data_IF_349775344929
#
_entry.id   IF_349775344929
#
_cell.length_a   1.000
_cell.length_b   1.000
_cell.length_c   1.000
_cell.angle_alpha   90.00
_cell.angle_beta   90.00
_cell.angle_gamma   90.00
#
_symmetry.space_group_name_H-M   'P 1'
#
loop_
_entity.id
_entity.type
_entity.pdbx_description
1 polymer ?
#
# COMPACT_ATOMS: atom_id res chain seq x y z
N UNK A 1 21.63 -62.21 -8.28
CA UNK A 1 21.74 -63.07 -9.88
C UNK A 1 20.41 -63.04 -10.19
N UNK A 2 20.08 -62.08 -11.46
CA UNK A 2 19.23 -62.36 -12.04
C UNK A 2 18.02 -61.61 -11.47
N UNK A 3 17.75 -60.00 -12.10
CA UNK A 3 16.73 -59.60 -12.65
C UNK A 3 15.34 -60.22 -13.46
N UNK A 4 13.95 -59.67 -13.55
CA UNK A 4 13.53 -60.21 -14.40
C UNK A 4 12.74 -58.36 -14.74
N UNK A 5 12.29 -58.71 -15.98
CA UNK A 5 11.37 -57.50 -16.05
C UNK A 5 10.07 -57.16 -16.64
N UNK A 6 9.09 -55.93 -16.20
CA UNK A 6 8.13 -55.62 -17.00
C UNK A 6 7.93 -54.81 -16.96
N UNK A 7 7.69 -54.07 -18.22
CA UNK A 7 7.03 -52.73 -18.21
C UNK A 7 5.66 -52.46 -18.92
N UNK A 8 4.40 -52.48 -17.82
CA UNK A 8 3.69 -51.95 -18.91
C UNK A 8 3.05 -50.20 -18.49
N UNK A 9 3.23 -49.78 -19.21
CA UNK A 9 1.98 -48.47 -19.14
C UNK A 9 0.82 -48.66 -19.61
N UNK A 10 -0.02 -47.81 -19.03
CA UNK A 10 -1.14 -47.25 -19.50
C UNK A 10 -2.46 -46.37 -18.04
N UNK A 11 -2.67 -45.61 -18.47
CA UNK A 11 -4.31 -44.66 -18.00
C UNK A 11 -4.70 -44.72 -16.76
N UNK A 12 -4.77 -43.90 -16.15
CA UNK A 12 -5.82 -42.83 -16.05
C UNK A 12 -6.75 -43.52 -14.83
N UNK A 13 -6.63 -42.99 -13.23
CA UNK A 13 -8.04 -42.39 -13.06
C UNK A 13 -7.75 -41.55 -11.65
N UNK A 14 -7.62 -40.06 -11.58
CA UNK A 14 -7.89 -39.48 -10.86
C UNK A 14 -9.76 -39.37 -10.20
N UNK A 15 -9.47 -39.82 -8.71
CA UNK A 15 -10.37 -39.69 -8.07
C UNK A 15 -10.61 -38.35 -7.67
N UNK A 16 -11.20 -37.80 -8.04
CA UNK A 16 -11.88 -36.08 -7.65
C UNK A 16 -13.11 -36.75 -6.69
N UNK A 17 -13.16 -36.46 -5.28
CA UNK A 17 -14.38 -36.45 -4.70
C UNK A 17 -14.49 -35.36 -3.84
N UNK A 18 -15.51 -34.67 -4.61
CA UNK A 18 -16.27 -33.27 -4.12
C UNK A 18 -17.26 -34.04 -3.20
N UNK A 19 -16.94 -33.59 -2.05
CA UNK A 19 -18.21 -33.80 -1.31
C UNK A 19 -18.59 -32.22 -0.76
N UNK A 20 -19.76 -31.76 -1.95
CA UNK A 20 -20.73 -30.66 -1.12
C UNK A 20 -21.85 -31.28 -0.41
N UNK A 21 -21.14 -30.64 0.99
CA UNK A 21 -21.68 -30.57 2.04
C UNK A 21 -22.55 -29.18 2.14
N UNK A 22 -23.81 -29.01 1.78
CA UNK A 22 -24.93 -28.27 1.88
C UNK A 22 -25.88 -28.84 3.13
N UNK A 23 -25.49 -27.68 4.31
CA UNK A 23 -25.52 -27.27 5.42
C UNK A 23 -27.18 -26.65 5.62
N UNK A 24 -28.64 -27.17 5.93
CA UNK A 24 -29.82 -26.53 5.54
C UNK A 24 -29.55 -25.28 7.36
N UNK A 25 -29.69 -24.35 6.91
CA UNK A 25 -29.84 -23.37 8.20
C UNK A 25 -31.33 -23.33 8.22
N UNK A 26 -31.96 -24.30 9.67
CA UNK A 26 -33.46 -23.68 9.59
C UNK A 26 -33.36 -22.85 11.17
N UNK A 27 -32.91 -21.99 11.13
CA UNK A 27 -32.98 -20.95 12.15
C UNK A 27 -33.97 -19.89 12.26
N UNK A 28 -35.40 -20.18 13.65
CA UNK A 28 -36.37 -19.35 13.65
C UNK A 28 -35.71 -18.58 14.76
N UNK A 29 -35.49 -17.01 14.85
CA UNK A 29 -34.57 -16.48 15.90
C UNK A 29 -35.51 -14.63 15.87
N UNK A 30 -36.13 -14.34 16.79
CA UNK A 30 -36.69 -12.98 17.13
C UNK A 30 -36.32 -11.92 16.76
N UNK A 31 -36.37 -11.05 15.84
CA UNK A 31 -35.34 -9.55 15.87
C UNK A 31 -35.94 -8.69 16.92
N UNK A 32 -34.89 -8.13 17.45
CA UNK A 32 -34.59 -7.21 18.00
C UNK A 32 -33.49 -6.84 18.45
N UNK A 33 -32.52 -5.59 17.77
CA UNK A 33 -31.10 -5.16 17.83
C UNK A 33 -29.65 -5.77 17.72
N UNK A 34 -29.74 -7.11 17.08
CA UNK A 34 -28.53 -7.42 16.48
C UNK A 34 -28.34 -7.22 14.97
N UNK A 35 -29.03 -7.12 14.35
CA UNK A 35 -29.17 -6.33 12.85
C UNK A 35 -28.19 -5.18 12.75
N UNK A 36 -28.05 -4.03 13.49
CA UNK A 36 -27.22 -3.10 13.28
C UNK A 36 -25.89 -3.51 13.72
N UNK A 37 -25.49 -4.50 13.64
CA UNK A 37 -23.38 -4.98 14.16
C UNK A 37 -23.48 -6.05 13.26
N UNK A 38 -24.13 -6.71 12.74
CA UNK A 38 -23.85 -7.76 11.54
C UNK A 38 -23.93 -6.75 9.92
N UNK A 39 -24.53 -5.38 10.08
CA UNK A 39 -24.26 -4.79 8.79
C UNK A 39 -22.93 -3.78 9.18
N UNK A 40 -21.96 -3.99 9.83
CA UNK A 40 -20.96 -2.91 10.17
C UNK A 40 -19.71 -3.77 9.94
N UNK A 41 -19.71 -4.89 9.21
CA UNK A 41 -19.17 -6.33 8.78
C UNK A 41 -19.67 -6.38 7.46
N UNK A 42 -20.31 -5.79 6.70
CA UNK A 42 -20.71 -5.91 5.19
C UNK A 42 -20.01 -4.91 4.16
N UNK A 43 -18.99 -5.38 3.99
CA UNK A 43 -18.55 -4.30 2.95
C UNK A 43 -18.67 -4.66 1.68
N UNK A 44 -19.74 -4.41 0.93
CA UNK A 44 -20.40 -5.41 -0.67
C UNK A 44 -19.46 -4.83 -1.62
N UNK A 45 -18.26 -3.89 -1.23
CA UNK A 45 -17.73 -3.49 -2.67
C UNK A 45 -16.07 -3.93 -2.40
N UNK A 46 -15.68 -4.74 -1.03
CA UNK A 46 -14.70 -5.01 -0.62
C UNK A 46 -13.95 -6.20 -1.44
N UNK A 47 -13.02 -6.76 -1.64
CA UNK A 47 -12.55 -7.64 -3.23
C UNK A 47 -11.79 -8.30 -2.26
N UNK A 48 -11.15 -9.43 -2.73
CA UNK A 48 -10.04 -10.17 -2.31
C UNK A 48 -8.88 -10.00 -2.82
N UNK A 49 -8.87 -9.62 -4.31
CA UNK A 49 -7.90 -8.84 -5.14
C UNK A 49 -7.42 -7.82 -4.77
N UNK A 50 -6.29 -6.96 -5.46
CA UNK A 50 -5.71 -5.91 -5.49
C UNK A 50 -7.04 -5.19 -6.50
N UNK A 51 -7.50 -4.12 -5.70
CA UNK A 51 -8.54 -3.59 -6.62
C UNK A 51 -8.81 -2.04 -6.33
N UNK A 52 -8.70 -1.11 -6.77
CA UNK A 52 -9.03 0.29 -6.73
C UNK A 52 -10.29 0.84 -7.60
N UNK A 53 -10.53 2.16 -6.47
CA UNK A 53 -11.56 2.63 -7.05
C UNK A 53 -11.13 4.30 -6.97
N UNK A 54 -12.01 5.22 -7.65
CA UNK A 54 -12.06 6.67 -7.95
C UNK A 54 -12.56 7.01 -6.47
N UNK A 55 -12.07 7.88 -6.33
CA UNK A 55 -12.53 8.62 -5.04
C UNK A 55 -14.07 10.02 -5.43
N UNK A 56 -14.92 9.95 -4.97
CA UNK A 56 -15.98 11.07 -5.04
C UNK A 56 -15.16 12.50 -5.60
N UNK A 57 -15.94 12.97 -6.56
CA UNK A 57 -15.67 14.15 -7.14
C UNK A 57 -13.90 14.28 -8.00
N UNK A 58 -13.40 12.73 -8.19
CA UNK A 58 -12.13 12.88 -9.23
C UNK A 58 -12.71 12.15 -10.19
N UNK A 59 -11.45 13.00 -11.27
CA UNK A 59 -11.49 13.06 -12.70
C UNK A 59 -9.98 12.72 -12.89
N UNK A 60 -9.54 11.61 -13.74
CA UNK A 60 -8.61 11.13 -14.39
C UNK A 60 -8.46 12.29 -16.29
N UNK A 61 -9.62 12.43 -16.93
CA UNK A 61 -9.48 12.46 -17.86
C UNK A 61 -8.63 13.88 -18.55
N UNK A 62 -8.54 15.13 -17.32
CA UNK A 62 -8.24 15.90 -17.49
C UNK A 62 -6.69 16.22 -17.11
N UNK A 63 -6.04 14.83 -16.43
CA UNK A 63 -4.84 14.76 -15.94
C UNK A 63 -3.60 14.75 -17.25
N UNK A 64 -2.78 15.51 -17.24
CA UNK A 64 -1.78 15.72 -18.30
C UNK A 64 -0.21 15.70 -17.40
N UNK A 65 0.71 15.11 -18.01
CA UNK A 65 2.34 15.48 -17.23
C UNK A 65 3.24 16.72 -17.75
N UNK A 66 2.17 17.23 -19.22
CA UNK A 66 3.13 18.31 -19.39
C UNK A 66 1.76 19.64 -18.82
N UNK A 67 1.02 19.58 -17.87
CA UNK A 67 0.42 21.08 -17.02
C UNK A 67 1.32 21.31 -16.66
N UNK A 68 0.96 22.33 -15.91
CA UNK A 68 1.72 23.58 -15.56
C UNK A 68 2.23 23.01 -14.13
N UNK A 69 0.93 23.22 -13.96
CA UNK A 69 0.56 22.09 -12.01
C UNK A 69 1.07 20.85 -11.74
N UNK A 70 1.16 20.02 -12.98
CA UNK A 70 1.88 18.86 -13.04
C UNK A 70 3.40 18.91 -12.70
N UNK A 71 3.99 19.53 -13.42
CA UNK A 71 5.19 20.46 -13.48
C UNK A 71 5.31 20.56 -12.16
N UNK A 72 5.02 21.32 -11.89
CA UNK A 72 5.31 22.06 -11.02
C UNK A 72 5.08 21.50 -9.34
N UNK A 73 3.69 20.48 -9.18
CA UNK A 73 3.78 19.16 -7.89
C UNK A 73 4.94 18.08 -8.78
N UNK A 74 5.28 17.76 -9.38
CA UNK A 74 6.69 16.89 -9.53
C UNK A 74 7.91 17.76 -9.39
N UNK A 75 8.06 18.81 -9.53
CA UNK A 75 9.59 19.15 -9.48
C UNK A 75 9.42 19.35 -7.80
N UNK A 76 8.63 20.27 -6.91
CA UNK A 76 8.35 20.14 -6.12
C UNK A 76 9.00 19.18 -5.02
N UNK A 77 7.92 17.68 -5.33
CA UNK A 77 8.35 16.41 -4.73
C UNK A 77 9.58 15.62 -4.95
N UNK A 78 10.12 16.01 -6.18
CA UNK A 78 11.64 15.65 -6.72
C UNK A 78 12.31 16.19 -5.94
N UNK A 79 12.40 17.69 -5.58
CA UNK A 79 13.40 18.54 -5.16
C UNK A 79 13.19 17.99 -3.22
N UNK A 80 12.12 17.99 -2.70
CA UNK A 80 11.76 17.68 -1.65
C UNK A 80 12.54 16.10 -0.31
N UNK A 81 12.31 14.77 -2.01
CA UNK A 81 13.25 13.99 -2.04
C UNK A 81 14.66 14.14 -1.91
N UNK A 82 15.06 14.66 -2.66
CA UNK A 82 16.63 15.42 -3.05
C UNK A 82 17.17 15.75 -1.82
N UNK A 83 16.42 16.74 -0.81
CA UNK A 83 17.05 17.52 -0.42
C UNK A 83 16.56 16.89 1.02
N UNK A 84 15.61 16.64 1.24
CA UNK A 84 15.07 16.08 2.99
C UNK A 84 15.26 14.99 3.16
N UNK A 85 14.92 14.00 2.20
CA UNK A 85 14.61 12.43 1.87
C UNK A 85 15.47 11.51 0.82
N UNK A 86 16.86 11.96 1.04
CA UNK A 86 17.98 11.18 -0.15
C UNK A 86 17.91 9.60 -0.16
N UNK A 87 18.04 9.15 1.27
CA UNK A 87 18.15 7.94 1.77
C UNK A 87 17.15 7.08 2.49
N UNK A 88 17.25 5.96 2.67
CA UNK A 88 16.44 4.89 3.49
C UNK A 88 16.61 5.69 5.33
N UNK A 89 17.63 5.43 5.81
CA UNK A 89 18.36 6.71 6.74
C UNK A 89 17.81 8.04 6.96
N UNK A 90 17.74 8.62 6.22
CA UNK A 90 16.93 10.30 6.45
C UNK A 90 15.27 10.32 6.66
N UNK A 91 14.99 8.76 6.06
CA UNK A 91 13.33 8.35 6.07
C UNK A 91 13.52 8.13 7.52
N UNK A 92 13.51 7.31 8.09
CA UNK A 92 14.21 6.83 9.61
C UNK A 92 14.21 7.93 10.85
N UNK A 93 15.37 8.77 10.26
CA UNK A 93 15.75 9.99 11.45
C UNK A 93 14.45 10.55 11.28
N UNK A 94 13.58 10.90 9.89
CA UNK A 94 12.43 12.12 10.03
C UNK A 94 11.19 11.21 10.70
N UNK A 95 11.32 10.00 10.61
CA UNK A 95 10.42 9.18 11.85
C UNK A 95 9.21 8.61 10.98
N UNK A 96 9.64 8.77 9.39
CA UNK A 96 8.87 7.74 8.65
C UNK A 96 8.54 6.39 9.16
N UNK A 97 7.71 5.57 8.94
CA UNK A 97 7.60 3.97 9.11
C UNK A 97 7.74 3.29 8.34
N UNK A 98 8.36 2.22 7.79
CA UNK A 98 8.38 1.08 6.17
C UNK A 98 7.34 0.79 6.38
N UNK A 99 6.23 0.57 5.33
CA UNK A 99 5.28 0.31 4.89
C UNK A 99 5.73 -0.92 3.66
N UNK A 100 5.92 -1.88 4.30
CA UNK A 100 6.35 -2.96 3.20
C UNK A 100 5.20 -3.75 2.76
N UNK A 101 4.53 -3.38 1.95
CA UNK A 101 3.22 -4.11 0.80
C UNK A 101 3.85 -6.01 1.16
N UNK A 102 4.15 -6.38 2.08
CA UNK A 102 4.77 -7.30 2.14
C UNK A 102 3.35 -8.80 2.40
N UNK A 103 2.50 -8.34 1.87
CA UNK A 103 1.84 -9.77 1.04
C UNK A 103 2.00 -9.89 0.03
N UNK A 104 2.93 -9.17 -0.50
CA UNK A 104 3.05 -9.81 -2.32
C UNK A 104 4.30 -8.55 -2.65
N UNK A 105 5.82 -9.40 -3.15
CA UNK A 105 7.18 -9.07 -3.37
C UNK A 105 6.84 -8.08 -4.42
N UNK A 106 6.54 -6.60 -3.72
CA UNK A 106 6.34 -5.71 -4.42
C UNK A 106 7.73 -5.04 -5.03
N UNK A 107 7.75 -4.12 -6.34
CA UNK A 107 9.36 -3.66 -6.37
C UNK A 107 9.50 -2.19 -6.19
N UNK A 108 8.77 -2.25 -4.80
CA UNK A 108 8.60 -1.07 -4.33
C UNK A 108 8.08 -0.80 -2.70
N UNK A 109 8.33 0.06 -1.61
CA UNK A 109 7.67 -0.09 -0.32
C UNK A 109 7.11 1.30 -0.29
N UNK A 110 6.11 1.49 0.54
CA UNK A 110 5.42 3.01 0.59
C UNK A 110 6.37 3.27 2.14
N UNK A 111 6.68 4.12 2.66
CA UNK A 111 7.21 4.78 3.88
C UNK A 111 6.21 5.76 4.79
N UNK A 112 5.14 5.52 5.71
CA UNK A 112 4.47 6.58 6.07
C UNK A 112 5.37 7.16 7.11
N UNK A 113 4.25 8.32 6.74
CA UNK A 113 5.13 9.45 8.18
C UNK A 113 3.24 10.08 8.91
N UNK A 114 3.41 8.81 10.40
CA UNK A 114 2.31 9.54 11.06
C UNK A 114 2.06 10.68 11.45
N UNK A 115 2.92 11.58 11.63
CA UNK A 115 2.94 13.31 11.86
C UNK A 115 2.45 13.87 10.24
N UNK A 116 2.25 13.65 9.60
CA UNK A 116 2.21 14.68 8.39
C UNK A 116 0.30 13.81 8.08
N UNK A 117 0.66 12.70 8.43
CA UNK A 117 -0.57 11.62 8.05
C UNK A 117 -1.85 12.64 8.88
N UNK A 118 -1.68 12.84 10.26
CA UNK A 118 -2.19 13.15 11.34
C UNK A 118 -2.05 14.83 11.66
N UNK A 119 -1.79 15.76 10.46
CA UNK A 119 -1.74 17.28 10.38
C UNK A 119 -2.79 17.70 9.55
N UNK A 120 -2.78 18.74 9.25
CA UNK A 120 -4.33 19.96 8.79
C UNK A 120 -3.87 20.06 7.46
N UNK A 121 -2.54 19.49 6.53
CA UNK A 121 -2.25 19.72 5.04
C UNK A 121 -2.88 18.80 4.36
N UNK A 122 -3.03 18.74 3.36
CA UNK A 122 -3.50 18.12 2.14
C UNK A 122 -2.61 18.30 0.44
N UNK A 123 -2.39 17.60 -0.17
CA UNK A 123 -1.30 17.85 -0.83
C UNK A 123 -0.19 18.79 -0.96
N UNK A 124 0.56 18.07 -0.10
CA UNK A 124 1.75 19.42 0.50
C UNK A 124 2.99 18.71 0.45
N UNK A 125 3.71 18.89 -1.23
CA UNK A 125 4.53 18.33 -1.69
C UNK A 125 6.02 18.12 -0.38
N UNK A 126 5.96 19.11 0.44
CA UNK A 126 7.25 19.62 1.23
C UNK A 126 7.08 18.58 2.10
N UNK A 127 5.49 18.12 2.77
CA UNK A 127 5.40 17.21 3.95
C UNK A 127 4.16 15.92 3.41
N UNK A 128 4.89 15.00 2.06
CA UNK A 128 4.61 14.02 1.96
C UNK A 128 3.78 13.10 2.60
N UNK A 129 2.35 12.51 3.03
CA UNK A 129 1.90 11.47 4.02
C UNK A 129 3.03 9.86 3.56
N UNK A 130 3.75 9.78 2.50
CA UNK A 130 4.28 8.71 2.06
C UNK A 130 5.37 8.84 1.02
N UNK A 131 6.33 8.41 1.37
CA UNK A 131 7.08 8.28 0.49
C UNK A 131 7.61 6.71 -0.28
N UNK A 132 7.79 6.52 -1.58
CA UNK A 132 8.20 5.40 -2.45
C UNK A 132 9.31 4.93 -1.91
N UNK A 133 9.87 3.91 -2.01
CA UNK A 133 11.44 3.30 -2.26
C UNK A 133 11.09 2.38 -3.06
N UNK A 134 12.31 2.57 -4.00
CA UNK A 134 12.43 1.43 -4.71
C UNK A 134 13.59 0.23 -3.08
N UNK A 135 12.96 -1.29 -3.07
CA UNK A 135 13.28 -2.02 -2.67
C UNK A 135 14.18 -2.76 -3.40
N UNK A 136 15.02 -2.63 -4.14
CA UNK A 136 16.31 -3.20 -4.36
C UNK A 136 17.33 -2.07 -4.21
N UNK A 137 16.64 -0.80 -4.88
CA UNK A 137 18.27 0.26 -4.70
C UNK A 137 17.84 1.15 -3.41
N UNK A 138 17.02 0.65 -3.00
CA UNK A 138 17.07 1.80 -1.43
C UNK A 138 16.80 3.02 -1.89
N UNK A 139 16.28 3.27 -2.89
CA UNK A 139 16.40 5.10 -3.51
C UNK A 139 14.70 5.58 -3.25
N UNK A 140 14.54 6.96 -2.47
CA UNK A 140 13.24 7.48 -2.54
C UNK A 140 12.63 7.28 -4.19
N UNK A 141 11.25 7.03 -4.85
CA UNK A 141 11.46 7.30 -6.35
C UNK A 141 10.07 7.85 -6.57
N UNK A 142 9.29 8.51 -5.42
CA UNK A 142 8.28 9.19 -5.62
C UNK A 142 7.35 9.63 -4.23
N UNK A 143 6.24 9.64 -4.42
CA UNK A 143 5.62 10.05 -3.02
C UNK A 143 3.90 9.41 -3.21
N UNK A 144 3.73 9.33 -2.18
CA UNK A 144 1.89 8.96 -2.06
C UNK A 144 1.58 9.89 -1.28
N UNK A 145 0.51 10.91 -1.51
CA UNK A 145 -0.16 11.35 -0.88
C UNK A 145 -1.54 10.23 -0.54
N UNK A 146 -1.79 11.05 0.93
CA UNK A 146 -3.47 10.28 1.83
C UNK A 146 -4.36 11.44 2.15
N UNK A 147 -5.23 11.83 1.77
CA UNK A 147 -6.06 12.47 1.91
C UNK A 147 -6.87 12.17 3.70
N UNK A 148 -5.86 12.99 4.28
CA UNK A 148 -6.71 13.37 5.38
C UNK A 148 -6.39 14.58 5.86
N UNK A 149 -7.36 14.79 7.17
CA UNK A 149 -6.80 15.85 7.47
C UNK A 149 -7.28 15.71 9.07
N UNK A 150 -6.23 16.11 10.44
CA UNK A 150 -5.97 16.03 11.67
C UNK A 150 -6.60 14.58 11.49
N UNK A 151 -5.45 13.77 10.83
CA UNK A 151 -5.86 11.77 11.16
C UNK A 151 -7.43 11.43 10.43
N UNK A 152 -7.95 12.45 9.90
CA UNK A 152 -9.48 12.39 9.62
C UNK A 152 -9.51 11.83 7.84
N UNK A 153 -10.13 10.91 7.07
CA UNK A 153 -9.92 10.88 5.57
C UNK A 153 -11.04 11.91 5.50
N UNK A 154 -10.61 12.40 4.27
CA UNK A 154 -11.33 13.22 3.53
C UNK A 154 -11.73 12.47 2.18
N UNK A 155 -13.13 12.79 1.95
CA UNK A 155 -13.93 11.96 0.95
C UNK A 155 -13.99 12.80 -0.06
N UNK A 156 -13.84 14.02 -0.68
CA UNK A 156 -13.75 14.61 -1.70
C UNK A 156 -12.35 15.53 -1.52
N UNK A 157 -11.07 14.95 -1.96
CA UNK A 157 -9.78 15.16 -1.90
C UNK A 157 -9.55 16.47 -3.05
N UNK A 158 -8.72 17.39 -2.50
CA UNK A 158 -8.50 18.58 -3.00
C UNK A 158 -8.00 18.16 -4.72
N UNK A 159 -8.57 18.57 -6.24
CA UNK A 159 -8.05 18.43 -7.58
C UNK A 159 -6.49 18.89 -7.31
N UNK A 160 -5.30 18.41 -8.29
CA UNK A 160 -4.39 19.40 -8.60
C UNK A 160 -4.48 20.69 -9.54
N UNK A 161 -5.56 20.80 -10.31
CA UNK A 161 -5.84 21.43 -10.85
C UNK A 161 -7.88 21.49 -11.62
N UNK A 162 -7.83 22.92 -11.58
CA UNK A 162 -9.49 23.22 -11.88
C UNK A 162 -10.12 24.12 -13.34
N UNK A 163 -9.09 24.51 -13.91
CA UNK A 163 -8.89 25.70 -15.08
C UNK A 163 -9.53 25.85 -15.91
N UNK A 164 -8.89 24.35 -16.69
CA UNK A 164 -9.36 24.01 -18.00
C UNK A 164 -10.39 22.84 -17.86
N UNK A 165 -9.52 21.92 -17.59
CA UNK A 165 -9.72 20.45 -17.22
C UNK A 165 -9.67 19.98 -15.98
N UNK A 166 -10.29 19.32 -15.08
CA UNK A 166 -9.79 19.05 -13.85
C UNK A 166 -9.27 17.58 -13.96
N UNK A 167 -8.34 17.89 -13.11
CA UNK A 167 -6.91 16.88 -12.84
C UNK A 167 -7.58 16.73 -11.30
N UNK A 168 -7.93 15.61 -10.94
CA UNK A 168 -8.08 15.29 -9.40
C UNK A 168 -7.73 13.36 -9.59
N UNK A 169 -6.41 12.60 -9.53
CA UNK A 169 -6.22 11.77 -9.57
C UNK A 169 -6.31 10.20 -8.72
N UNK A 170 -7.07 11.04 -7.25
CA UNK A 170 -7.36 10.28 -6.62
C UNK A 170 -8.14 8.99 -6.27
N UNK A 171 -7.79 8.16 -5.72
CA UNK A 171 -8.30 6.37 -5.53
C UNK A 171 -8.09 5.91 -4.33
N UNK A 172 -8.51 4.89 -4.15
CA UNK A 172 -9.35 3.99 -2.43
C UNK A 172 -8.66 2.77 -3.09
N UNK A 173 -8.16 2.16 -2.29
CA UNK A 173 -8.62 0.63 -2.10
C UNK A 173 -9.56 0.13 -1.51
N UNK A 174 -9.82 -1.21 -2.15
CA UNK A 174 -11.03 -1.99 -1.60
C UNK A 174 -10.48 -3.41 -1.53
N UNK A 175 -9.52 -3.73 -2.25
CA UNK A 175 -8.68 -5.04 -2.49
C UNK A 175 -8.13 -5.26 -1.11
N UNK A 176 -8.58 -6.47 -0.54
CA UNK A 176 -8.01 -6.83 0.82
C UNK A 176 -6.55 -7.15 0.95
N UNK A 177 -5.67 -6.17 0.24
CA UNK A 177 -4.09 -6.07 0.11
C UNK A 177 -3.60 -4.40 0.74
N UNK A 178 -4.53 -3.68 0.04
CA UNK A 178 -4.26 -2.17 0.47
C UNK A 178 -5.40 -2.34 1.70
N UNK A 179 -6.64 -2.69 1.97
CA UNK A 179 -7.31 -2.67 3.50
C UNK A 179 -6.39 -3.15 4.25
N UNK A 180 -5.82 -4.36 3.97
CA UNK A 180 -5.08 -4.63 5.00
C UNK A 180 -3.64 -4.29 5.69
N UNK A 181 -3.14 -3.78 4.77
CA UNK A 181 -1.79 -3.05 4.83
C UNK A 181 -2.41 -1.64 5.28
N UNK A 182 -3.13 -0.64 5.35
CA UNK A 182 -3.58 0.69 5.78
C UNK A 182 -4.17 0.25 6.86
N UNK A 183 -5.26 -1.10 7.42
CA UNK A 183 -5.39 -1.71 8.94
C UNK A 183 -4.36 -1.79 9.81
N UNK A 184 -3.31 -2.39 9.50
CA UNK A 184 -1.98 -2.86 9.84
C UNK A 184 -1.37 -1.41 10.19
N UNK A 185 -1.09 -0.62 9.19
CA UNK A 185 -0.30 0.73 9.80
C UNK A 185 -1.34 1.25 11.22
N UNK A 186 -2.45 1.34 10.79
CA UNK A 186 -2.85 1.91 12.08
C UNK A 186 -3.09 1.36 13.41
N UNK A 187 -3.23 -0.24 13.44
CA UNK A 187 -2.80 -1.11 14.43
C UNK A 187 -0.99 -0.70 14.93
N UNK A 188 -0.80 -0.89 14.54
CA UNK A 188 1.27 -1.11 14.76
C UNK A 188 1.62 0.87 15.21
N UNK A 189 1.37 1.97 14.23
CA UNK A 189 1.81 2.85 14.30
C UNK A 189 0.76 4.05 14.96
N UNK A 190 -0.33 3.67 14.69
CA UNK A 190 -1.05 4.35 15.63
C UNK A 190 -1.83 4.16 17.09
N UNK A 191 -1.38 3.11 17.50
CA UNK A 191 -2.13 2.14 18.80
C UNK A 191 -3.30 2.37 18.46
N UNK A 192 -4.40 1.58 17.74
CA UNK A 192 -5.45 1.92 17.48
C UNK A 192 -6.29 1.50 17.78
N UNK A 193 -5.98 -0.16 18.10
CA UNK A 193 -6.12 -1.05 19.10
C UNK A 193 -6.51 -0.66 20.75
N UNK A 194 -5.38 0.17 21.10
CA UNK A 194 -5.95 1.18 22.43
C UNK A 194 -7.10 1.82 22.46
N UNK A 195 -7.47 2.74 21.25
CA UNK A 195 -9.20 3.44 21.54
C UNK A 195 -10.15 2.44 21.19
N UNK A 196 -10.05 0.99 20.29
CA UNK A 196 -10.89 0.19 20.24
C UNK A 196 -11.15 0.06 19.15
N UNK A 197 -10.27 1.00 17.94
CA UNK A 197 -10.51 0.80 16.77
C UNK A 197 -10.12 -0.29 15.73
N UNK A 198 -10.45 -1.60 15.72
CA UNK A 198 -10.85 -2.87 15.56
C UNK A 198 -10.86 -3.29 14.60
N UNK A 199 -11.78 -1.98 14.03
CA UNK A 199 -12.24 -2.72 12.66
C UNK A 199 -11.57 -2.62 11.53
N UNK A 200 -11.83 -4.02 10.72
CA UNK A 200 -11.17 -4.28 9.77
C UNK A 200 -11.45 -2.86 8.66
N UNK A 201 -10.85 -2.11 7.89
CA UNK A 201 -11.67 -1.21 6.93
C UNK A 201 -12.43 -1.81 5.65
N UNK A 202 -13.51 -1.01 5.48
CA UNK A 202 -13.80 -1.13 4.31
C UNK A 202 -13.19 -1.10 2.75
N UNK A 203 -12.36 0.24 2.97
CA UNK A 203 -11.75 1.28 2.12
C UNK A 203 -10.28 1.38 2.79
N UNK A 204 -9.65 1.69 2.15
CA UNK A 204 -8.30 2.81 2.44
C UNK A 204 -8.76 4.37 2.44
N UNK A 205 -8.04 5.48 2.98
CA UNK A 205 -8.71 6.54 2.65
C UNK A 205 -8.37 7.08 0.94
N UNK A 206 -8.30 8.16 0.64
CA UNK A 206 -8.10 8.61 -0.76
C UNK A 206 -6.46 8.70 -1.10
N UNK A 207 -6.53 8.32 -2.10
CA UNK A 207 -4.54 8.20 -1.85
C UNK A 207 -4.55 8.44 -3.33
N UNK A 208 -3.40 9.13 -3.90
CA UNK A 208 -2.73 9.57 -4.90
C UNK A 208 -1.31 9.63 -5.04
N UNK A 209 -0.30 8.67 -6.15
CA UNK A 209 1.03 8.44 -6.06
C UNK A 209 1.40 9.42 -7.25
N UNK A 210 2.81 9.98 -6.80
CA UNK A 210 3.03 10.88 -7.64
C UNK A 210 4.55 10.75 -7.83
N UNK A 211 5.14 10.01 -9.15
CA UNK A 211 6.66 9.60 -9.61
C UNK A 211 7.25 10.67 -9.80
N UNK A 212 8.45 10.91 -9.78
CA UNK A 212 9.71 11.74 -9.65
C UNK A 212 10.47 11.80 -11.02
N UNK A 213 9.96 10.77 -11.64
CA UNK A 213 10.66 10.54 -13.14
C UNK A 213 10.20 11.13 -14.60
N UNK A 214 11.01 11.90 -15.19
CA UNK A 214 10.52 12.66 -16.41
C UNK A 214 10.03 11.82 -17.13
N UNK A 215 9.10 11.81 -18.17
CA UNK A 215 8.85 10.97 -19.53
C UNK A 215 7.11 11.53 -19.16
N UNK A 216 6.44 10.71 -20.95
CA UNK A 216 5.14 10.29 -21.40
C UNK A 216 4.52 9.10 -20.27
N UNK A 217 5.14 9.08 -19.68
CA UNK A 217 4.56 7.77 -18.45
C UNK A 217 3.54 8.64 -16.92
N UNK A 218 2.93 8.03 -17.16
CA UNK A 218 2.17 8.33 -16.29
C UNK A 218 2.25 8.73 -14.59
N UNK A 219 2.42 10.17 -14.68
CA UNK A 219 3.00 10.90 -13.24
C UNK A 219 2.10 10.19 -12.22
N UNK A 220 0.57 10.16 -12.43
CA UNK A 220 -0.01 9.73 -11.52
C UNK A 220 -0.63 8.13 -11.43
N UNK A 221 0.62 7.33 -12.17
CA UNK A 221 0.08 6.09 -12.21
C UNK A 221 -0.21 5.12 -11.14
N UNK A 222 -1.29 4.56 -10.10
CA UNK A 222 -0.56 3.75 -9.60
C UNK A 222 0.08 2.77 -8.93
N UNK A 223 0.94 1.78 -10.15
CA UNK A 223 1.87 1.41 -10.27
C UNK A 223 3.28 2.38 -10.32
N UNK A 224 4.12 1.62 -10.51
CA UNK A 224 5.68 2.59 -10.89
C UNK A 224 6.10 2.09 -12.04
N UNK A 225 6.11 3.44 -13.10
CA UNK A 225 6.38 3.34 -13.91
C UNK A 225 7.66 2.91 -14.66
N UNK A 226 7.70 2.00 -15.91
CA UNK A 226 8.84 1.04 -16.18
C UNK A 226 10.28 1.69 -16.36
N UNK A 227 10.85 1.28 -15.33
CA UNK A 227 12.54 2.42 -15.82
C UNK A 227 13.14 1.52 -15.51
N UNK A 228 14.40 2.02 -16.23
CA UNK A 228 15.86 1.45 -16.24
C UNK A 228 16.27 1.54 -14.86
N UNK A 229 16.69 0.64 -14.19
CA UNK A 229 17.35 0.59 -12.56
C UNK A 229 18.33 1.63 -12.38
N UNK A 230 17.75 2.49 -11.49
CA UNK A 230 18.52 3.59 -10.82
C UNK A 230 19.86 2.61 -10.37
N UNK A 231 20.88 3.50 -10.51
CA UNK A 231 22.09 2.59 -9.16
C UNK A 231 21.90 3.27 -7.79
N UNK A 232 22.19 2.73 -7.25
CA UNK A 232 22.04 2.70 -5.50
C UNK A 232 22.24 4.25 -5.40
N UNK A 233 21.76 4.72 -4.25
CA UNK A 233 22.22 6.31 -3.67
C UNK A 233 23.23 6.40 -3.94
N UNK A 234 23.97 7.40 -3.98
CA UNK A 234 24.95 7.96 -3.68
C UNK A 234 26.19 8.03 -2.29
N UNK A 235 24.72 8.47 -1.55
CA UNK A 235 25.10 8.24 -0.14
C UNK A 235 24.69 7.19 0.72
N UNK A 236 24.29 5.63 -0.09
CA UNK A 236 24.37 4.20 0.28
C UNK A 236 22.71 4.35 1.25
N UNK A 237 22.77 4.01 1.89
CA UNK A 237 21.44 3.59 3.04
C UNK A 237 21.35 4.23 3.45
N UNK A 238 22.18 5.39 4.20
CA UNK A 238 22.21 6.42 5.35
C UNK A 238 21.76 5.85 6.85
N UNK A 239 21.88 4.22 7.14
CA UNK A 239 22.20 3.93 8.27
C UNK A 239 23.28 2.74 8.55
N UNK A 240 23.39 2.66 9.39
CA UNK A 240 24.32 1.23 9.64
C UNK A 240 23.52 -0.40 9.69
N UNK A 241 24.57 -0.55 8.39
CA UNK A 241 23.67 -1.93 8.56
C UNK A 241 25.04 -2.44 7.65
N UNK A 242 25.37 -4.04 7.14
CA UNK A 242 26.21 -4.68 6.56
C UNK A 242 25.87 -4.93 5.12
N UNK A 243 24.60 -4.94 5.20
CA UNK A 243 23.63 -5.08 3.76
C UNK A 243 23.84 -3.93 2.21
N UNK A 244 23.76 -4.10 1.56
CA UNK A 244 24.64 -3.14 -0.06
C UNK A 244 22.68 -2.81 -1.12
N UNK A 245 22.44 -1.78 -0.74
CA UNK A 245 21.48 -1.53 -2.36
C UNK A 245 22.18 -1.81 -3.46
N UNK A 246 20.80 -2.27 -4.16
CA UNK A 246 21.39 -3.21 -5.57
C UNK A 246 21.92 -4.83 -5.65
N UNK A 247 22.43 -5.25 -4.37
CA UNK A 247 23.19 -6.77 -4.10
C UNK A 247 21.72 -6.79 -3.39
N UNK A 248 21.41 -6.44 -2.05
CA UNK A 248 20.30 -7.35 -1.17
C UNK A 248 19.10 -6.40 -0.93
N UNK A 249 17.72 -7.00 -0.92
CA UNK A 249 16.44 -6.54 -1.15
C UNK A 249 16.14 -5.31 0.07
N UNK A 250 15.99 -4.27 0.70
CA UNK A 250 15.23 -3.73 1.43
C UNK A 250 14.22 -4.77 2.46
N UNK A 251 14.54 -5.12 3.54
CA UNK A 251 13.48 -5.65 4.29
C UNK A 251 13.75 -5.49 5.44
N UNK A 252 13.12 -6.33 6.79
CA UNK A 252 13.17 -6.26 8.37
C UNK A 252 14.05 -6.62 8.73
N UNK A 253 14.98 -7.88 7.45
CA UNK A 253 15.98 -7.91 8.60
C UNK A 253 17.37 -7.40 8.12
N UNK A 254 17.29 -6.20 6.92
CA UNK A 254 18.39 -5.22 6.73
C UNK A 254 17.79 -3.85 8.08
N UNK A 255 16.76 -3.66 8.01
CA UNK A 255 16.55 -2.74 8.82
C UNK A 255 16.98 -2.74 10.44
N UNK A 256 17.02 -1.20 11.06
CA UNK A 256 17.31 -1.09 12.67
C UNK A 256 16.36 -1.41 13.30
N UNK A 257 16.55 -2.34 14.50
CA UNK A 257 15.51 -2.61 15.14
C UNK A 257 14.05 -2.34 15.73
N UNK A 258 15.07 -0.55 15.75
CA UNK A 258 13.97 -0.18 16.69
C UNK A 258 12.57 1.05 15.68
N UNK A 259 13.24 0.63 14.33
CA UNK A 259 11.96 1.12 13.08
C UNK A 259 11.07 -0.25 12.63
N UNK A 260 11.55 -1.22 13.16
CA UNK A 260 11.09 -2.84 12.91
C UNK A 260 9.87 -2.82 13.40
N UNK A 261 8.63 -3.03 13.51
CA UNK A 261 7.54 -3.55 14.28
C UNK A 261 7.37 -4.93 15.19
N UNK A 262 7.17 -4.58 16.21
CA UNK A 262 7.27 -5.93 17.13
C UNK A 262 6.28 -7.08 16.66
N UNK A 263 5.07 -6.93 15.82
CA UNK A 263 4.68 -7.74 14.96
C UNK A 263 4.53 -7.69 13.63
N UNK A 264 4.85 -8.33 12.84
CA UNK A 264 5.34 -8.10 11.43
C UNK A 264 3.49 -8.45 10.84
N UNK A 265 3.80 -7.79 9.46
CA UNK A 265 2.70 -7.38 8.95
C UNK A 265 1.84 -9.81 8.54
N UNK A 266 2.31 -10.34 8.46
CA UNK A 266 2.05 -11.82 8.07
C UNK A 266 1.71 -12.55 9.21
N UNK A 267 2.13 -11.92 10.11
CA UNK A 267 2.01 -12.96 11.43
C UNK A 267 0.38 -12.32 11.65
N UNK A 268 0.24 -10.80 11.24
CA UNK A 268 -1.22 -10.49 11.75
C UNK A 268 -2.17 -10.60 10.69
N UNK A 269 -1.88 -10.81 9.14
CA UNK A 269 -2.36 -11.34 8.27
C UNK A 269 -3.30 -12.98 8.27
N UNK A 270 -2.14 -13.57 8.69
CA UNK A 270 -3.34 -14.81 9.23
C UNK A 270 -4.15 -15.48 10.05
N UNK A 271 -3.61 -14.59 11.42
CA UNK A 271 -4.72 -14.15 12.59
C UNK A 271 -5.77 -13.47 12.02
N UNK A 272 -5.93 -12.66 11.15
CA UNK A 272 -6.93 -12.13 10.29
C UNK A 272 -8.00 -13.12 9.15
N UNK A 273 -7.44 -14.29 8.51
CA UNK A 273 -7.72 -15.03 7.50
C UNK A 273 -8.53 -16.31 8.48
N UNK A 274 -7.51 -16.38 9.23
CA UNK A 274 -8.15 -17.91 9.80
C UNK A 274 -9.21 -17.94 10.55
N UNK A 275 -10.34 -16.19 10.65
CA UNK A 275 -11.67 -16.36 11.32
C UNK A 275 -12.42 -16.29 10.59
#
# INVERSE_FOLDING_TARGET
MSEDIGTVSRRTVVRAVGTTAALPFVGTATADEDDRRADRFRCPDATVHPETRRCEGTEMEGCTGDHPATEELQTSVAETIEQEYPTVGALIDAGFKPYFDTVVGEEYAHWLSPEYIGDDAVLDPDRPESILVDVNQWRPIGVMFVATRDGEPIEEPPAVYDDEQRCSPWHYHVGLPGRFAWWYYRQVYEDAYRSGELLFPCRTPCMMHVWTYPGDEAIYAHEKPPREEYGPPEDGAGFETDAQPGDDELDWDVLPDDVVPETKPRELFDRVTDR
#
